data_IF_787431467435
#
_entry.id   IF_787431467435
#
_cell.length_a   1.000
_cell.length_b   1.000
_cell.length_c   1.000
_cell.angle_alpha   90.00
_cell.angle_beta   90.00
_cell.angle_gamma   90.00
#
_symmetry.space_group_name_H-M   'P 1'
#
loop_
_entity.id
_entity.type
_entity.pdbx_description
1 polymer ?
#
# COMPACT_ATOMS: atom_id res chain seq x y z
N UNK A 1 9.42 7.41 -7.52
CA UNK A 1 8.56 6.05 -7.79
C UNK A 1 7.37 6.33 -9.04
N UNK A 2 7.66 5.21 -9.67
CA UNK A 2 6.59 5.28 -11.26
C UNK A 2 5.08 4.14 -10.57
N UNK A 3 4.25 4.85 -11.21
CA UNK A 3 2.74 4.60 -10.71
C UNK A 3 2.66 3.95 -12.17
N UNK A 4 1.12 3.08 -12.63
CA UNK A 4 1.24 2.78 -13.89
C UNK A 4 -0.30 2.83 -13.84
N UNK A 5 -1.80 3.53 -14.54
CA UNK A 5 -2.79 3.01 -14.89
C UNK A 5 -2.95 1.89 -15.45
N UNK A 6 -3.90 0.88 -14.97
CA UNK A 6 -3.76 -0.59 -15.58
C UNK A 6 -5.07 0.01 -16.85
N UNK A 7 -6.09 0.71 -16.31
CA UNK A 7 -7.14 1.25 -17.70
C UNK A 7 -6.50 2.22 -19.06
N UNK A 8 -6.37 3.12 -17.92
CA UNK A 8 -5.35 4.29 -19.16
C UNK A 8 -4.16 4.17 -19.78
N UNK A 9 -3.44 3.24 -19.02
CA UNK A 9 -2.20 3.33 -19.74
C UNK A 9 -1.17 4.54 -19.23
N UNK A 10 -1.52 5.84 -18.72
CA UNK A 10 -1.04 6.35 -18.02
C UNK A 10 -0.12 5.82 -16.97
N UNK A 11 1.31 6.81 -16.73
CA UNK A 11 2.61 6.91 -16.30
C UNK A 11 2.42 8.08 -15.22
N UNK A 12 3.14 8.06 -14.15
CA UNK A 12 3.15 8.69 -13.28
C UNK A 12 4.27 8.58 -12.53
N UNK A 13 5.12 9.62 -12.00
CA UNK A 13 6.58 9.65 -11.58
C UNK A 13 6.40 10.71 -10.56
N UNK A 14 6.17 9.87 -9.22
CA UNK A 14 6.29 10.97 -8.34
C UNK A 14 7.05 10.67 -7.13
N UNK A 15 7.46 11.90 -6.41
CA UNK A 15 7.95 11.32 -4.83
C UNK A 15 7.42 10.65 -3.99
N UNK A 16 8.30 10.02 -2.95
CA UNK A 16 7.68 9.39 -2.05
C UNK A 16 6.43 10.38 -1.36
N UNK A 17 6.66 11.63 -1.29
CA UNK A 17 5.89 12.30 -0.35
C UNK A 17 4.40 12.60 -0.97
N UNK A 18 5.13 12.85 -2.50
CA UNK A 18 3.87 13.10 -3.19
C UNK A 18 3.07 11.69 -3.25
N UNK A 19 3.72 10.60 -3.85
CA UNK A 19 2.78 9.23 -3.42
C UNK A 19 1.50 9.20 -2.35
N UNK A 20 2.31 9.47 -1.10
CA UNK A 20 1.60 9.62 0.25
C UNK A 20 0.49 10.27 0.48
N UNK A 21 0.36 11.40 0.03
CA UNK A 21 -0.38 12.92 -0.47
C UNK A 21 -1.47 11.79 -1.17
N UNK A 22 -0.64 11.76 -2.78
CA UNK A 22 -2.15 11.73 -3.69
C UNK A 22 -2.84 10.52 -3.34
N UNK A 23 -1.87 9.71 -3.25
CA UNK A 23 -3.09 7.95 -2.98
C UNK A 23 -3.53 7.55 -1.11
N UNK A 24 -3.29 8.61 -0.76
CA UNK A 24 -3.70 8.45 1.10
C UNK A 24 -4.85 7.67 1.02
N UNK A 25 -5.81 7.88 0.73
CA UNK A 25 -7.33 6.97 0.50
C UNK A 25 -7.11 5.78 -0.07
N UNK A 26 -6.52 5.44 -0.99
CA UNK A 26 -5.90 4.33 -1.26
C UNK A 26 -4.77 3.15 -0.71
N UNK A 27 -4.11 4.09 0.26
CA UNK A 27 -2.96 3.78 0.97
C UNK A 27 -3.91 3.22 2.03
N UNK A 28 -4.60 4.14 2.40
CA UNK A 28 -5.55 3.45 3.74
C UNK A 28 -6.46 2.72 3.68
N UNK A 29 -7.42 2.10 2.85
CA UNK A 29 -7.76 0.88 2.40
C UNK A 29 -6.68 -0.36 1.94
N UNK A 30 -5.41 0.00 1.52
CA UNK A 30 -4.55 -1.01 1.58
C UNK A 30 -4.35 -1.24 2.77
N UNK A 31 -3.90 -0.25 3.93
CA UNK A 31 -3.42 -0.82 5.15
C UNK A 31 -4.74 -1.20 5.69
N UNK A 32 -5.64 -1.11 5.69
CA UNK A 32 -6.99 -1.69 6.46
C UNK A 32 -6.98 -3.27 6.03
N UNK A 33 -6.74 -3.61 5.02
CA UNK A 33 -7.10 -4.86 3.81
C UNK A 33 -5.97 -6.07 4.96
N UNK A 34 -4.60 -4.92 4.80
CA UNK A 34 -3.46 -5.79 5.64
C UNK A 34 -3.57 -5.86 7.18
N UNK A 35 -4.02 -5.42 7.97
CA UNK A 35 -3.90 -4.83 9.09
C UNK A 35 -4.91 -6.45 9.47
N UNK A 36 -6.54 -6.42 8.77
CA UNK A 36 -7.19 -7.58 9.07
C UNK A 36 -6.65 -8.51 8.72
N UNK A 37 -5.65 -9.03 7.54
CA UNK A 37 -5.21 -10.62 7.39
C UNK A 37 -4.18 -10.25 8.24
N UNK A 38 -3.02 -9.55 8.98
CA UNK A 38 -2.22 -10.07 9.83
C UNK A 38 -3.04 -10.21 10.85
N UNK A 39 -3.95 -9.39 11.66
CA UNK A 39 -4.67 -10.02 13.01
C UNK A 39 -5.04 -11.17 12.73
N UNK A 40 -5.80 -11.64 11.97
CA UNK A 40 -6.00 -13.24 11.41
C UNK A 40 -5.29 -14.17 12.01
N UNK A 41 -3.98 -14.06 12.00
CA UNK A 41 -2.86 -14.56 12.23
C UNK A 41 -2.68 -15.00 13.74
N UNK A 42 -2.47 -15.98 14.62
CA UNK A 42 -2.24 -15.48 15.98
C UNK A 42 -1.22 -15.07 16.27
N UNK A 43 0.01 -15.26 15.83
CA UNK A 43 1.05 -14.96 16.71
C UNK A 43 1.43 -13.01 15.71
N UNK A 44 0.11 -12.47 15.04
CA UNK A 44 0.40 -11.12 14.95
C UNK A 44 -0.67 -10.33 15.85
N UNK A 45 -1.29 -11.12 17.05
CA UNK A 45 -2.51 -10.30 17.51
C UNK A 45 -2.02 -9.63 18.62
N UNK A 46 -0.26 -9.92 18.68
CA UNK A 46 0.66 -9.39 19.88
C UNK A 46 1.33 -7.92 19.11
N UNK A 47 1.03 -7.67 18.22
CA UNK A 47 1.57 -6.63 17.28
C UNK A 47 1.17 -5.67 18.10
N UNK A 48 2.03 -4.39 17.69
CA UNK A 48 1.28 -3.07 17.90
C UNK A 48 1.26 -2.58 16.75
N UNK A 49 0.05 -1.18 16.52
CA UNK A 49 0.12 -0.34 15.25
C UNK A 49 1.07 -0.20 14.43
N UNK A 50 2.18 0.06 15.51
CA UNK A 50 3.74 0.94 14.62
C UNK A 50 4.33 -0.26 14.02
N UNK A 51 4.30 -1.69 15.11
CA UNK A 51 5.05 -2.85 14.13
C UNK A 51 4.13 -3.25 12.41
N UNK A 52 2.86 -3.22 12.76
CA UNK A 52 1.90 -3.47 11.66
C UNK A 52 1.89 -2.62 10.33
N UNK A 53 2.16 -1.39 10.71
CA UNK A 53 2.50 0.08 9.89
C UNK A 53 3.65 -0.56 9.00
N UNK A 54 5.58 -0.69 9.77
CA UNK A 54 6.36 -1.12 9.48
C UNK A 54 6.59 -2.21 8.62
N UNK A 55 5.75 -2.97 9.05
CA UNK A 55 6.08 -4.04 8.15
C UNK A 55 4.59 -4.39 6.48
N UNK A 56 3.94 -3.05 6.89
CA UNK A 56 3.09 -3.01 5.92
C UNK A 56 4.44 -1.97 4.40
N UNK A 57 4.53 -0.86 5.25
CA UNK A 57 5.72 -0.27 4.33
C UNK A 57 7.31 -0.80 3.80
N UNK A 58 7.28 -2.16 4.73
CA UNK A 58 8.75 -2.87 3.88
C UNK A 58 8.18 -3.42 3.12
N UNK A 59 7.36 -3.60 2.63
CA UNK A 59 6.76 -4.33 1.24
C UNK A 59 5.89 -3.76 0.59
N UNK A 60 5.39 -2.33 0.54
CA UNK A 60 4.68 -1.32 0.12
C UNK A 60 4.32 -2.09 -0.97
N UNK A 61 5.07 -2.00 -2.42
CA UNK A 61 4.71 -1.92 -3.71
C UNK A 61 3.95 -3.03 -3.57
N UNK A 62 4.16 -4.71 -3.01
CA UNK A 62 3.39 -5.30 -3.14
C UNK A 62 2.22 -5.54 -2.41
N UNK A 63 1.98 -4.64 -1.26
CA UNK A 63 1.01 -4.25 -0.39
C UNK A 63 -0.18 -3.54 -1.17
N UNK A 64 0.33 -2.45 -1.53
CA UNK A 64 -0.56 -1.35 -1.93
C UNK A 64 -1.31 -2.46 -3.78
N UNK A 65 -0.44 -2.92 -4.37
CA UNK A 65 -0.75 -3.43 -5.37
C UNK A 65 -1.28 -4.93 -5.69
N UNK A 66 -1.13 -5.03 -4.34
CA UNK A 66 -2.47 -6.14 -4.54
C UNK A 66 -3.71 -5.76 -3.10
N UNK A 67 -3.47 -5.05 -2.11
CA UNK A 67 -4.59 -4.51 -1.47
C UNK A 67 -5.54 -3.59 -1.97
N UNK A 68 -4.68 -2.81 -2.83
CA UNK A 68 -5.99 -1.24 -3.15
C UNK A 68 -6.74 -1.90 -3.47
N UNK A 69 -8.09 -0.61 -4.24
CA UNK A 69 -8.61 -0.72 -5.06
C UNK A 69 -8.46 -0.25 -6.24
N UNK A 70 -7.17 0.77 -6.36
CA UNK A 70 -7.23 1.44 -7.22
C UNK A 70 -6.98 0.85 -8.75
N UNK A 71 -6.88 1.81 -9.68
CA UNK A 71 -6.63 1.23 -11.15
C UNK A 71 -4.89 1.55 -11.29
N UNK A 72 -4.13 2.24 -10.10
CA UNK A 72 -3.33 2.69 -10.24
C UNK A 72 -2.23 1.77 -9.52
N UNK A 73 -0.69 1.43 -9.58
CA UNK A 73 -0.37 0.26 -9.12
C UNK A 73 1.45 0.69 -9.15
N UNK A 74 2.00 0.72 -8.32
CA UNK A 74 3.69 0.76 -8.18
C UNK A 74 4.18 0.11 -8.92
N UNK A 75 4.65 0.39 -10.21
CA UNK A 75 5.50 -0.37 -11.17
C UNK A 75 6.72 -0.34 -10.81
N UNK A 76 7.54 1.05 -10.20
CA UNK A 76 8.74 1.38 -9.76
C UNK A 76 9.02 1.93 -8.78
N UNK A 77 9.72 1.74 -7.36
CA UNK A 77 10.05 2.14 -6.61
C UNK A 77 11.13 3.13 -6.61
#
# INVERSE_FOLDING_TARGET
MILKNQRTREELELTHAEFLSKFYKELQEAFASYRKSALAKSYYKRLDEDTLESDFYQDLQWNFNHLSNSAWYIKKL
#
